data_IF_990516582357
#
_entry.id   IF_990516582357
#
_cell.length_a   1.000
_cell.length_b   1.000
_cell.length_c   1.000
_cell.angle_alpha   90.00
_cell.angle_beta   90.00
_cell.angle_gamma   90.00
#
_symmetry.space_group_name_H-M   'P 1'
#
loop_
_entity.id
_entity.type
_entity.pdbx_description
1 polymer ?
#
# COMPACT_ATOMS: atom_id res chain seq x y z
N UNK A 1 16.40 12.02 -14.83
CA UNK A 1 14.69 12.67 -14.54
C UNK A 1 13.89 12.60 -15.41
N UNK A 2 13.23 11.20 -15.37
CA UNK A 2 12.26 10.65 -16.27
C UNK A 2 10.82 9.87 -15.37
N UNK A 3 9.77 10.57 -14.93
CA UNK A 3 8.60 10.11 -13.89
C UNK A 3 8.23 8.72 -14.78
N UNK A 4 8.60 7.78 -14.38
CA UNK A 4 7.74 6.38 -14.53
C UNK A 4 6.85 6.06 -13.45
N UNK A 5 5.82 5.99 -13.69
CA UNK A 5 4.90 5.78 -12.79
C UNK A 5 3.58 6.74 -13.11
N UNK A 6 3.31 7.67 -13.44
CA UNK A 6 1.80 8.26 -13.71
C UNK A 6 1.11 6.98 -14.33
N UNK A 7 0.05 6.56 -13.67
CA UNK A 7 -0.87 5.76 -14.08
C UNK A 7 -1.69 6.20 -14.93
N UNK A 8 -1.28 6.58 -15.92
CA UNK A 8 -1.99 7.43 -17.43
C UNK A 8 -3.25 7.19 -17.54
N UNK A 9 -3.89 6.20 -17.70
CA UNK A 9 -5.02 5.94 -18.24
C UNK A 9 -6.29 5.36 -17.06
N UNK A 10 -6.57 5.37 -16.09
CA UNK A 10 -7.30 5.15 -15.08
C UNK A 10 -7.93 6.35 -15.06
N UNK A 11 -8.94 6.70 -14.67
CA UNK A 11 -10.17 7.94 -14.45
C UNK A 11 -9.92 7.72 -13.17
N UNK A 12 -9.01 8.69 -12.36
CA UNK A 12 -9.03 8.51 -11.05
C UNK A 12 -10.21 8.47 -10.33
N UNK A 13 -9.91 7.44 -9.49
CA UNK A 13 -11.83 7.37 -8.59
C UNK A 13 -12.05 8.83 -7.82
N UNK A 14 -13.32 9.16 -7.53
CA UNK A 14 -14.02 10.58 -6.98
C UNK A 14 -13.18 10.87 -5.56
N UNK A 15 -11.88 10.68 -5.41
CA UNK A 15 -10.96 10.82 -4.23
C UNK A 15 -11.33 12.40 -3.87
N UNK A 16 -11.28 13.40 -4.72
CA UNK A 16 -11.51 14.75 -4.38
C UNK A 16 -13.38 14.84 -3.92
N UNK A 17 -14.29 14.47 -4.58
CA UNK A 17 -15.45 14.39 -4.44
C UNK A 17 -16.31 14.09 -3.10
N UNK A 18 -15.09 12.79 -2.63
CA UNK A 18 -15.48 11.96 -1.12
C UNK A 18 -14.23 12.85 -0.26
N UNK A 19 -13.69 13.45 -0.19
CA UNK A 19 -12.54 14.15 1.03
C UNK A 19 -13.51 15.69 0.65
N UNK A 20 -13.76 16.26 -0.38
CA UNK A 20 -14.62 17.20 0.17
C UNK A 20 -16.02 17.35 0.76
N UNK A 21 -16.77 15.84 0.86
CA UNK A 21 -17.40 15.38 1.49
C UNK A 21 -17.66 15.14 2.76
N UNK A 22 -16.46 14.68 3.11
CA UNK A 22 -15.29 14.26 4.46
C UNK A 22 -15.26 15.22 5.45
N UNK A 23 -14.79 16.11 4.80
CA UNK A 23 -14.85 17.63 5.25
C UNK A 23 -15.27 18.16 5.96
N UNK A 24 -16.61 17.92 5.50
CA UNK A 24 -18.00 18.42 6.61
C UNK A 24 -17.96 18.17 7.91
N UNK A 25 -17.96 16.57 8.50
CA UNK A 25 -17.62 15.68 9.41
C UNK A 25 -16.49 15.50 10.07
N UNK A 26 -15.25 15.99 9.32
CA UNK A 26 -13.85 16.01 10.05
C UNK A 26 -12.56 16.45 9.01
N UNK A 27 -11.72 16.67 9.89
CA UNK A 27 -10.46 17.16 8.71
C UNK A 27 -10.30 16.28 8.24
N UNK A 28 -9.73 16.71 6.88
CA UNK A 28 -9.11 15.59 5.83
C UNK A 28 -7.56 16.12 5.52
N UNK A 29 -6.61 15.31 6.26
CA UNK A 29 -5.07 15.76 5.77
C UNK A 29 -4.60 14.74 4.75
N UNK A 30 -4.44 15.58 3.34
CA UNK A 30 -3.71 14.62 2.44
C UNK A 30 -2.19 14.08 2.94
N UNK A 31 -1.46 12.84 2.81
CA UNK A 31 -0.60 12.42 3.32
C UNK A 31 0.13 11.83 1.79
N UNK A 32 1.12 11.58 2.05
CA UNK A 32 1.75 10.97 0.54
C UNK A 32 2.09 9.62 0.95
N UNK A 33 0.94 9.01 -0.15
CA UNK A 33 0.87 7.48 0.26
C UNK A 33 2.07 6.61 -1.14
N UNK A 34 3.23 6.99 -1.12
CA UNK A 34 4.11 6.66 -2.21
C UNK A 34 4.48 5.07 -1.87
N UNK A 35 4.32 4.17 -2.33
CA UNK A 35 4.12 2.61 -1.92
C UNK A 35 4.14 2.05 -0.58
N UNK A 36 2.84 2.94 0.39
CA UNK A 36 2.04 2.76 1.55
C UNK A 36 1.68 1.05 1.39
N UNK A 37 1.34 0.99 0.37
CA UNK A 37 0.68 -0.78 0.48
C UNK A 37 1.58 -2.12 0.07
N UNK A 38 3.09 -1.44 -1.07
CA UNK A 38 4.25 -2.23 -0.87
C UNK A 38 4.66 -2.87 0.43
N UNK A 39 5.33 -1.97 1.17
CA UNK A 39 6.44 -1.89 2.18
C UNK A 39 5.35 -2.48 3.51
N UNK A 40 5.78 -3.35 3.76
CA UNK A 40 5.19 -4.50 5.72
C UNK A 40 5.52 -3.07 6.50
N UNK A 41 4.67 -2.96 6.99
CA UNK A 41 4.40 -1.50 8.20
C UNK A 41 5.15 -2.49 9.37
N UNK A 42 5.30 -3.44 10.39
CA UNK A 42 5.59 -3.86 11.37
C UNK A 42 6.78 -5.13 10.72
N UNK A 43 7.53 -4.80 9.91
CA UNK A 43 9.16 -5.67 9.32
C UNK A 43 9.63 -4.26 8.44
N UNK A 44 11.27 -4.39 9.01
CA UNK A 44 12.07 -3.06 8.73
C UNK A 44 13.02 -3.88 7.16
N UNK A 45 12.22 -5.09 6.66
CA UNK A 45 12.89 -5.44 5.45
C UNK A 45 12.36 -4.69 4.16
N UNK A 46 13.78 -3.73 3.44
CA UNK A 46 13.33 -3.42 2.68
C UNK A 46 12.93 -3.88 1.08
N UNK A 47 12.18 -4.99 1.23
CA UNK A 47 11.58 -5.81 -0.06
C UNK A 47 10.09 -5.17 0.00
N UNK A 48 9.50 -5.25 -1.25
CA UNK A 48 8.67 -4.98 -1.37
C UNK A 48 7.43 -6.50 -0.84
N UNK A 49 5.91 -5.86 -0.76
CA UNK A 49 5.50 -7.21 -0.35
C UNK A 49 5.09 -7.94 -2.08
N UNK A 50 5.04 -9.26 -2.12
CA UNK A 50 4.60 -10.25 -3.11
C UNK A 50 2.57 -9.94 -2.73
N UNK A 51 1.82 -10.26 -4.15
CA UNK A 51 0.43 -10.80 -4.11
C UNK A 51 0.51 -12.18 -3.20
N UNK A 52 -0.34 -12.61 -2.83
CA UNK A 52 -0.16 -14.44 -2.13
C UNK A 52 -1.07 -14.53 -3.18
N UNK A 53 -0.20 -15.78 -3.58
CA UNK A 53 -1.14 -16.58 -4.69
C UNK A 53 -1.88 -17.82 -4.72
N UNK A 54 -2.90 -18.00 -5.06
CA UNK A 54 -3.85 -19.56 -5.06
C UNK A 54 -3.93 -19.90 -6.19
N UNK A 55 -4.33 -21.21 -5.79
CA UNK A 55 -4.56 -22.10 -6.94
C UNK A 55 -6.02 -22.36 -6.83
N UNK A 56 -6.30 -21.60 -8.29
CA UNK A 56 -8.01 -21.89 -8.84
C UNK A 56 -8.06 -22.10 -9.97
N UNK A 57 -9.33 -22.79 -10.78
CA UNK A 57 -9.85 -23.01 -11.81
C UNK A 57 -10.07 -21.91 -12.25
N UNK A 58 -9.38 -21.19 -13.63
CA UNK A 58 -9.81 -20.53 -14.10
C UNK A 58 -11.58 -20.65 -15.22
N UNK A 59 -11.70 -19.31 -15.73
CA UNK A 59 -12.71 -19.75 -16.41
C UNK A 59 -12.81 -20.57 -17.96
N UNK A 60 -11.55 -20.57 -18.25
CA UNK A 60 -11.29 -21.80 -19.28
C UNK A 60 -10.64 -23.25 -18.81
N UNK A 61 -11.13 -23.60 -17.74
CA UNK A 61 -11.13 -24.26 -16.95
C UNK A 61 -9.97 -25.09 -16.94
N UNK A 62 -8.64 -24.06 -17.08
CA UNK A 62 -7.07 -24.70 -16.92
C UNK A 62 -7.07 -24.20 -15.42
N UNK A 63 -6.52 -24.84 -14.76
CA UNK A 63 -5.78 -24.74 -13.20
C UNK A 63 -4.65 -23.84 -13.56
N UNK A 64 -4.68 -22.26 -12.60
CA UNK A 64 -3.07 -22.13 -12.55
C UNK A 64 -3.54 -21.02 -11.14
N UNK A 65 -2.09 -21.00 -11.18
CA UNK A 65 -1.58 -20.08 -9.87
C UNK A 65 -1.59 -18.77 -9.62
N UNK A 66 -2.90 -17.70 -9.48
CA UNK A 66 -3.26 -16.52 -9.44
C UNK A 66 -2.59 -15.73 -8.37
N UNK A 67 -2.82 -14.31 -8.69
CA UNK A 67 -2.53 -13.25 -7.04
C UNK A 67 -3.82 -13.03 -6.20
N UNK A 68 -3.89 -12.96 -5.46
CA UNK A 68 -5.26 -12.34 -4.56
C UNK A 68 -4.26 -10.67 -4.30
N UNK A 69 -4.91 -10.08 -4.80
CA UNK A 69 -4.98 -8.97 -4.96
C UNK A 69 -5.10 -8.00 -3.51
N UNK A 70 -5.74 -8.35 -2.47
CA UNK A 70 -5.91 -7.95 -1.55
C UNK A 70 -5.39 -8.34 -0.14
N UNK A 71 -4.37 -9.27 -0.36
CA UNK A 71 -3.43 -10.14 0.46
C UNK A 71 -1.88 -10.02 0.23
N UNK A 72 -1.26 -9.47 0.88
CA UNK A 72 0.01 -9.63 0.39
C UNK A 72 0.70 -10.18 1.22
N UNK A 73 2.46 -10.79 0.51
CA UNK A 73 2.63 -11.62 1.64
C UNK A 73 4.51 -11.25 1.88
N UNK A 74 5.11 -11.12 3.31
CA UNK A 74 6.48 -10.75 3.30
C UNK A 74 7.31 -11.99 3.45
N UNK A 75 8.15 -12.33 2.18
CA UNK A 75 9.04 -13.28 1.78
C UNK A 75 10.08 -12.79 2.91
N UNK A 76 10.53 -14.04 3.70
CA UNK A 76 11.44 -14.41 4.38
C UNK A 76 12.64 -14.38 4.10
N UNK A 77 12.81 -14.01 2.84
CA UNK A 77 14.01 -13.27 1.68
C UNK A 77 14.73 -12.37 2.09
N UNK A 78 15.89 -11.80 2.27
CA UNK A 78 16.30 -10.38 2.35
C UNK A 78 15.71 -9.96 4.03
N UNK A 79 15.59 -10.67 4.71
CA UNK A 79 15.12 -9.83 6.25
C UNK A 79 13.87 -9.89 6.23
N UNK A 80 12.75 -10.46 5.81
CA UNK A 80 11.50 -10.42 5.70
C UNK A 80 10.68 -11.60 6.54
N UNK A 81 9.57 -11.13 7.35
CA UNK A 81 9.26 -12.49 8.45
C UNK A 81 8.00 -13.30 8.17
N UNK A 82 7.83 -13.59 6.90
CA UNK A 82 7.20 -14.68 6.14
C UNK A 82 5.65 -14.66 6.44
N UNK A 83 5.14 -13.33 6.67
CA UNK A 83 3.62 -13.24 6.92
C UNK A 83 2.51 -12.09 6.03
N UNK A 84 1.69 -12.93 5.85
CA UNK A 84 0.87 -12.32 5.00
C UNK A 84 -0.07 -11.08 5.76
N UNK A 85 -0.30 -10.12 5.11
CA UNK A 85 -1.31 -8.97 5.52
C UNK A 85 -2.26 -8.28 4.58
N UNK A 86 -3.30 -8.14 5.15
CA UNK A 86 -4.34 -7.40 4.46
C UNK A 86 -3.39 -6.03 3.69
N UNK A 87 -3.90 -5.75 2.56
CA UNK A 87 -3.16 -4.50 1.82
C UNK A 87 -3.73 -3.11 2.21
N UNK A 88 -4.97 -3.18 2.27
CA UNK A 88 -5.62 -1.80 2.72
C UNK A 88 -5.47 -1.40 4.35
N UNK A 89 -5.15 -2.73 5.12
CA UNK A 89 -5.15 -2.20 6.48
C UNK A 89 -3.50 -2.17 6.46
N UNK A 90 -2.54 -2.68 5.99
CA UNK A 90 -0.80 -2.22 5.95
C UNK A 90 -0.91 -0.94 5.34
N UNK A 91 -1.72 -0.57 4.36
CA UNK A 91 -1.41 0.73 3.76
C UNK A 91 -1.88 1.94 4.48
N UNK A 92 -3.37 1.28 5.59
CA UNK A 92 -3.85 2.68 6.12
C UNK A 92 -2.88 2.74 7.53
N UNK A 93 -2.46 1.87 7.91
CA UNK A 93 -1.59 2.11 9.25
C UNK A 93 -0.39 2.95 8.57
N UNK A 94 0.52 2.50 7.62
CA UNK A 94 1.35 3.57 7.13
C UNK A 94 0.81 4.86 6.91
N UNK A 95 -0.02 5.35 6.16
CA UNK A 95 -0.79 6.59 6.41
C UNK A 95 -1.03 7.58 7.26
N UNK A 96 -1.35 6.42 8.70
CA UNK A 96 -1.49 6.93 10.19
C UNK A 96 -0.32 7.44 10.67
N UNK A 97 0.73 6.59 10.26
CA UNK A 97 1.98 6.76 10.82
C UNK A 97 3.05 8.11 10.30
N UNK A 98 2.16 8.38 8.78
CA UNK A 98 2.97 8.86 8.10
C UNK A 98 2.56 11.00 9.36
N UNK A 99 1.12 10.74 8.70
CA UNK A 99 0.11 11.99 9.99
C UNK A 99 0.90 11.85 11.09
N UNK A 100 1.13 10.91 11.79
CA UNK A 100 1.77 10.96 13.32
C UNK A 100 2.85 11.68 13.07
N UNK A 101 4.25 11.74 12.50
CA UNK A 101 5.06 11.97 11.83
C UNK A 101 5.34 13.63 11.80
N UNK A 102 4.06 13.97 10.59
CA UNK A 102 3.63 15.66 10.41
C UNK A 102 3.15 16.02 11.25
N UNK A 103 2.43 15.27 12.41
CA UNK A 103 1.75 16.32 13.49
C UNK A 103 3.00 16.39 14.44
N UNK A 104 3.95 15.62 14.73
CA UNK A 104 5.04 15.73 15.39
C UNK A 104 6.20 16.61 14.96
N UNK A 105 6.07 17.50 14.03
CA UNK A 105 7.05 18.13 13.21
C UNK A 105 8.07 17.32 12.35
N UNK A 106 8.17 16.04 12.45
CA UNK A 106 8.93 15.15 11.69
C UNK A 106 8.33 15.44 9.91
N UNK A 107 9.27 16.25 9.22
CA UNK A 107 9.65 16.08 7.55
C UNK A 107 9.57 14.57 6.82
N UNK A 108 10.54 13.93 7.75
CA UNK A 108 11.13 13.00 7.23
C UNK A 108 9.61 11.78 7.05
N UNK A 109 9.83 11.12 5.59
CA UNK A 109 9.10 9.99 5.88
C UNK A 109 9.35 8.95 6.72
N UNK A 110 8.29 8.06 7.00
CA UNK A 110 9.44 6.60 7.80
C UNK A 110 10.46 6.23 6.68
N UNK A 111 11.73 5.48 7.24
CA UNK A 111 12.75 4.75 6.50
C UNK A 111 11.99 3.82 5.83
N UNK A 112 11.57 2.67 5.96
CA UNK A 112 10.93 1.91 5.02
C UNK A 112 9.99 2.07 4.30
N UNK A 113 9.35 3.50 3.89
CA UNK A 113 8.93 4.11 2.79
C UNK A 113 9.77 5.24 1.69
N UNK A 114 11.01 5.44 2.30
CA UNK A 114 11.99 6.01 1.53
C UNK A 114 12.61 5.49 0.52
N UNK A 115 12.67 4.12 0.28
CA UNK A 115 13.12 3.41 -0.91
C UNK A 115 12.53 2.82 -1.76
#
# INVERSE_FOLDING_TARGET
>A
MAGEGLIKRSVAGPVKAFACKLSRYCEVVVVDEFRTSKKHFDCQTPEDLENQRVTRMCRDGVIRKVPVHKVLHCLRKHGGCGKSVDRDVNAAKHSLSILQNQLAGISERPFRLRH
#
